data_IF_438326247631
#
_entry.id   IF_438326247631
#
_cell.length_a   1.000
_cell.length_b   1.000
_cell.length_c   1.000
_cell.angle_alpha   90.00
_cell.angle_beta   90.00
_cell.angle_gamma   90.00
#
_symmetry.space_group_name_H-M   'P 1'
#
loop_
_entity.id
_entity.type
_entity.pdbx_description
1 polymer ?
#
# COMPACT_ATOMS: atom_id res chain seq x y z
N UNK A 1 30.99 -3.47 -6.79
CA UNK A 1 30.07 -4.62 -6.08
C UNK A 1 28.93 -4.43 -6.21
N UNK A 2 28.30 -5.64 -6.85
CA UNK A 2 26.56 -5.64 -6.27
C UNK A 2 26.38 -5.94 -4.71
N UNK A 3 25.92 -5.25 -4.03
CA UNK A 3 25.09 -5.73 -3.43
C UNK A 3 24.15 -5.92 -2.75
N UNK A 4 23.22 -7.48 -3.08
CA UNK A 4 22.13 -7.56 -2.39
C UNK A 4 21.64 -6.88 -0.86
N UNK A 5 20.39 -6.63 -1.30
CA UNK A 5 19.58 -6.22 0.09
C UNK A 5 18.38 -6.51 -0.23
N UNK A 6 17.56 -7.50 -0.83
CA UNK A 6 16.84 -8.44 -0.20
C UNK A 6 16.60 -8.43 1.04
N UNK A 7 16.42 -7.71 1.73
CA UNK A 7 15.87 -7.50 2.87
C UNK A 7 15.08 -6.73 3.40
N UNK A 8 13.59 -7.17 3.71
CA UNK A 8 12.37 -7.12 4.01
C UNK A 8 13.17 -5.80 5.22
N UNK A 9 12.82 -3.96 4.56
CA UNK A 9 12.80 -3.10 5.56
C UNK A 9 11.86 -3.21 6.72
N UNK A 10 12.15 -4.50 7.09
CA UNK A 10 10.31 -4.65 8.52
C UNK A 10 9.17 -4.17 8.34
N UNK A 11 8.48 -4.12 7.31
CA UNK A 11 7.73 -2.80 6.37
C UNK A 11 6.38 -4.16 6.52
N UNK A 12 5.42 -3.80 7.21
CA UNK A 12 4.68 -4.63 7.60
C UNK A 12 3.11 -3.94 6.38
N UNK A 13 2.78 -5.03 5.76
CA UNK A 13 1.06 -4.72 4.87
C UNK A 13 0.06 -5.83 5.09
N UNK A 14 -1.06 -4.90 5.29
CA UNK A 14 -2.41 -5.28 5.84
C UNK A 14 -3.26 -4.78 4.63
N UNK A 15 -4.32 -5.28 4.38
CA UNK A 15 -5.57 -5.07 3.60
C UNK A 15 -6.94 -5.06 4.26
N UNK A 16 -7.31 -4.16 4.61
CA UNK A 16 -8.50 -3.98 5.24
C UNK A 16 -9.75 -4.38 4.16
N UNK A 17 -10.59 -5.37 5.13
CA UNK A 17 -11.77 -6.17 5.53
C UNK A 17 -12.70 -5.44 4.74
N UNK A 18 -13.01 -4.08 4.75
CA UNK A 18 -13.82 -2.68 4.34
C UNK A 18 -13.68 -2.21 3.10
N UNK A 19 -14.90 -2.27 2.37
CA UNK A 19 -14.49 -1.34 0.99
C UNK A 19 -14.83 0.06 1.50
N UNK A 20 -13.42 1.37 1.70
CA UNK A 20 -13.98 1.92 1.75
C UNK A 20 -13.58 3.09 0.68
N UNK A 21 -13.44 4.89 0.79
CA UNK A 21 -12.79 5.70 -0.57
C UNK A 21 -11.21 5.90 0.52
N UNK A 22 -10.89 6.08 -0.68
CA UNK A 22 -9.12 6.46 -0.61
C UNK A 22 -9.36 7.47 0.88
N UNK A 23 -10.08 8.71 1.14
CA UNK A 23 -9.95 9.20 2.39
C UNK A 23 -10.01 8.50 3.32
N UNK A 24 -11.20 7.78 3.76
CA UNK A 24 -11.17 7.17 4.46
C UNK A 24 -10.56 5.41 5.01
N UNK A 25 -9.96 5.02 3.62
CA UNK A 25 -8.98 4.14 3.63
C UNK A 25 -7.46 4.56 4.62
N UNK A 26 -6.95 5.92 3.81
CA UNK A 26 -5.68 6.54 4.65
C UNK A 26 -6.24 6.40 6.20
N UNK A 27 -7.40 7.14 6.94
CA UNK A 27 -7.40 7.83 8.12
C UNK A 27 -7.81 6.19 8.77
N UNK A 28 -8.27 5.19 8.12
CA UNK A 28 -8.03 4.03 8.93
C UNK A 28 -7.01 3.41 9.29
N UNK A 29 -6.40 3.72 7.92
CA UNK A 29 -4.85 3.03 8.13
C UNK A 29 -3.74 3.94 8.75
N UNK A 30 -4.14 4.98 9.52
CA UNK A 30 -3.68 6.04 10.35
C UNK A 30 -3.93 5.43 11.37
N UNK A 31 -5.00 5.16 11.84
CA UNK A 31 -5.87 4.63 13.04
C UNK A 31 -5.00 3.35 13.74
N UNK A 32 -4.34 2.37 12.57
CA UNK A 32 -3.91 1.80 13.20
C UNK A 32 -1.83 1.52 13.25
N UNK A 33 -1.97 3.00 13.30
CA UNK A 33 -0.41 3.11 13.45
C UNK A 33 0.43 3.15 11.95
N UNK A 34 -0.53 2.96 10.77
CA UNK A 34 0.40 2.91 9.73
C UNK A 34 -0.13 3.91 8.68
N UNK A 35 0.46 3.96 7.34
CA UNK A 35 0.23 4.71 6.44
C UNK A 35 -0.45 3.55 5.26
N UNK A 36 -1.34 4.27 3.98
CA UNK A 36 -1.53 3.78 3.00
C UNK A 36 -0.24 3.26 2.30
N UNK A 37 0.03 2.20 1.92
CA UNK A 37 1.15 0.93 0.99
C UNK A 37 1.94 2.27 -0.06
N UNK A 38 2.93 2.40 -0.20
CA UNK A 38 3.68 2.89 -1.10
C UNK A 38 4.76 2.11 -1.72
N UNK A 39 4.64 2.11 -3.13
CA UNK A 39 5.43 0.83 -3.82
C UNK A 39 6.58 1.34 -4.12
N UNK A 40 7.17 0.69 -4.32
CA UNK A 40 9.03 1.71 -4.09
C UNK A 40 9.29 0.61 -5.50
N UNK A 41 8.99 -0.65 -5.49
CA UNK A 41 9.68 -1.73 -6.32
C UNK A 41 8.89 -2.70 -6.72
N UNK A 42 9.40 -3.26 -8.07
CA UNK A 42 8.75 -4.45 -8.74
C UNK A 42 7.83 -6.24 -8.14
N UNK A 43 9.06 -6.29 -7.08
CA UNK A 43 9.23 -7.01 -5.85
C UNK A 43 7.83 -7.24 -4.93
N UNK A 44 7.97 -5.57 -4.54
CA UNK A 44 6.45 -5.31 -3.38
C UNK A 44 5.22 -5.08 -3.97
N UNK A 45 5.23 -4.27 -6.02
CA UNK A 45 3.97 -4.51 -6.24
C UNK A 45 3.44 -6.65 -6.30
N UNK A 46 4.62 -6.82 -6.39
CA UNK A 46 4.02 -8.19 -6.98
C UNK A 46 3.71 -9.18 -5.53
N UNK A 47 4.26 -8.44 -4.55
CA UNK A 47 3.85 -8.44 -3.06
C UNK A 47 2.53 -8.37 -2.70
N UNK A 48 2.49 -7.20 -2.82
CA UNK A 48 1.12 -6.49 -2.50
C UNK A 48 0.06 -6.82 -3.16
N UNK A 49 0.48 -7.01 -4.71
CA UNK A 49 -0.95 -7.98 -5.41
C UNK A 49 -1.67 -9.02 -4.82
N UNK A 50 -0.62 -10.05 -4.51
CA UNK A 50 -0.65 -11.37 -4.29
C UNK A 50 -1.55 -11.50 -2.54
N UNK A 51 -1.14 -10.53 -1.47
CA UNK A 51 -1.80 -9.84 -0.22
C UNK A 51 -3.12 -9.74 -0.94
N UNK A 52 -3.42 -8.89 -1.43
CA UNK A 52 -5.04 -8.29 -2.00
C UNK A 52 -5.55 -9.37 -2.49
N UNK A 53 -5.26 -10.45 -3.22
CA UNK A 53 -6.47 -11.45 -3.78
C UNK A 53 -6.43 -12.26 -3.11
N UNK A 54 -5.68 -12.74 -2.30
CA UNK A 54 -5.37 -13.76 -1.13
C UNK A 54 -6.35 -13.24 0.21
N UNK A 55 -6.79 -11.62 0.19
CA UNK A 55 -7.73 -11.27 1.04
C UNK A 55 -9.01 -10.92 0.68
N UNK A 56 -9.53 -11.57 -0.60
CA UNK A 56 -10.89 -11.01 -1.70
C UNK A 56 -10.80 -9.88 -2.18
N UNK A 57 -9.19 -9.36 -2.42
CA UNK A 57 -9.56 -7.81 -2.70
C UNK A 57 -9.09 -7.82 -3.99
N UNK A 58 -10.04 -8.57 -4.94
CA UNK A 58 -9.95 -8.84 -6.39
C UNK A 58 -10.63 -7.40 -7.28
N UNK A 59 -11.10 -6.36 -7.09
CA UNK A 59 -11.30 -5.46 -7.42
C UNK A 59 -10.27 -3.93 -7.89
N UNK A 60 -9.29 -4.42 -6.81
CA UNK A 60 -8.12 -3.69 -6.19
C UNK A 60 -8.07 -3.00 -5.15
N UNK A 61 -7.18 -2.36 -4.70
CA UNK A 61 -6.73 -2.25 -3.23
C UNK A 61 -6.19 -0.51 -3.08
N UNK A 62 -6.18 0.59 -2.68
CA UNK A 62 -5.62 2.09 -2.84
C UNK A 62 -4.47 2.04 -1.95
N UNK A 63 -3.54 2.43 -2.80
CA UNK A 63 -2.00 2.51 -2.46
C UNK A 63 -1.51 4.01 -2.14
N UNK A 64 -1.07 4.47 -1.44
CA UNK A 64 -0.45 6.01 -0.80
C UNK A 64 0.35 6.66 -2.18
N UNK A 65 -0.67 6.91 -3.05
CA UNK A 65 0.21 7.92 -3.91
C UNK A 65 -0.67 9.47 -3.79
N UNK A 66 -0.05 10.15 -3.96
CA UNK A 66 -0.73 11.78 -4.17
C UNK A 66 -0.20 11.92 -5.91
N UNK A 67 -0.94 11.57 -6.35
CA UNK A 67 -0.89 12.76 -7.86
C UNK A 67 0.20 14.11 -7.84
N UNK A 68 1.51 14.05 -7.75
CA UNK A 68 2.18 15.32 -7.81
C UNK A 68 1.25 15.89 -9.00
N UNK A 69 0.24 16.66 -8.79
CA UNK A 69 -0.13 17.38 -10.16
C UNK A 69 -1.35 18.39 -9.39
N UNK A 70 -0.88 19.37 -8.55
CA UNK A 70 -2.17 20.50 -8.49
C UNK A 70 -2.81 20.32 -6.97
N UNK A 71 -2.22 20.39 -6.18
CA UNK A 71 -2.98 21.42 -5.06
C UNK A 71 -3.18 22.60 -5.29
N UNK A 72 -4.02 23.40 -5.42
CA UNK A 72 -5.18 24.79 -5.29
C UNK A 72 -5.92 24.93 -4.76
N UNK A 73 -5.39 24.81 -3.15
CA UNK A 73 -6.67 25.14 -2.47
C UNK A 73 -5.94 26.45 -1.48
#
# INVERSE_FOLDING_TARGET
EKVEDDVDDGVCYQVTEKAENFNNAQITCRNMGAELASIHNLQENSFVRRLAVSKGAVSGVFLGAIASGKDNQ
#
